data_IF_950398105810
#
_entry.id   IF_950398105810
#
_cell.length_a   1.000
_cell.length_b   1.000
_cell.length_c   1.000
_cell.angle_alpha   90.00
_cell.angle_beta   90.00
_cell.angle_gamma   90.00
#
_symmetry.space_group_name_H-M   'P 1'
#
loop_
_entity.id
_entity.type
_entity.pdbx_description
1 polymer ?
#
# COMPACT_ATOMS: atom_id res chain seq x y z
N UNK A 1 7.06 26.20 -3.62
CA UNK A 1 6.93 24.74 -4.50
C UNK A 1 5.92 23.77 -3.55
N UNK A 2 5.20 23.39 -4.39
CA UNK A 2 4.18 22.63 -3.42
C UNK A 2 5.03 21.09 -4.07
N UNK A 3 5.02 20.01 -3.29
CA UNK A 3 6.05 18.86 -3.18
C UNK A 3 5.65 17.85 -3.95
N UNK A 4 6.59 17.48 -4.31
CA UNK A 4 6.51 16.15 -4.81
C UNK A 4 5.45 14.98 -4.55
N UNK A 5 5.30 13.85 -5.34
CA UNK A 5 4.57 12.71 -4.97
C UNK A 5 5.17 12.15 -3.14
N UNK A 6 4.63 12.74 -2.28
CA UNK A 6 4.97 12.35 -0.56
C UNK A 6 4.82 10.78 -0.84
N UNK A 7 5.88 9.15 -1.17
CA UNK A 7 5.18 8.33 -0.91
C UNK A 7 4.32 8.28 1.00
N UNK A 8 3.85 7.09 1.08
CA UNK A 8 3.13 6.90 2.47
C UNK A 8 4.69 6.05 3.08
N UNK A 9 4.73 6.96 4.42
CA UNK A 9 5.73 6.23 4.83
C UNK A 9 5.63 5.17 6.14
N UNK A 10 6.11 4.09 5.66
CA UNK A 10 5.95 3.04 6.71
C UNK A 10 7.02 2.29 7.73
N UNK A 11 6.43 2.68 8.87
CA UNK A 11 7.09 2.63 9.98
C UNK A 11 7.01 1.16 10.39
N UNK A 12 8.30 0.22 10.47
CA UNK A 12 8.40 -1.35 10.81
C UNK A 12 7.91 -1.62 12.57
N UNK A 13 6.32 -1.27 12.22
CA UNK A 13 6.00 -2.26 14.42
C UNK A 13 6.04 -3.08 14.43
N UNK A 14 6.33 -3.78 15.56
CA UNK A 14 6.16 -5.09 15.90
C UNK A 14 4.97 -5.50 15.39
N UNK A 15 4.68 -7.14 15.13
CA UNK A 15 3.52 -7.94 14.46
C UNK A 15 3.35 -8.89 15.94
N UNK A 16 1.91 -8.31 16.25
CA UNK A 16 1.26 -8.43 17.32
C UNK A 16 0.49 -9.62 17.35
N UNK A 17 -0.25 -10.10 16.01
CA UNK A 17 -1.32 -11.03 15.92
C UNK A 17 -0.66 -12.28 16.72
N UNK A 18 0.40 -12.85 16.64
CA UNK A 18 1.28 -13.95 17.06
C UNK A 18 0.98 -14.72 18.40
N UNK A 19 0.01 -15.71 18.12
CA UNK A 19 0.01 -16.60 19.03
C UNK A 19 -2.38 -16.20 19.60
N UNK A 20 -2.24 -15.02 19.27
CA UNK A 20 -3.90 -14.75 19.14
C UNK A 20 -5.33 -15.89 18.80
N UNK A 21 -5.80 -16.06 19.43
CA UNK A 21 -7.35 -16.91 18.95
C UNK A 21 -7.75 -15.38 18.06
N UNK A 22 -8.89 -16.19 17.37
CA UNK A 22 -9.91 -15.06 16.11
C UNK A 22 -10.57 -13.83 17.23
N UNK A 23 -10.87 -14.34 18.31
CA UNK A 23 -11.93 -13.36 19.01
C UNK A 23 -11.01 -12.48 19.56
N UNK A 24 -9.83 -12.87 19.94
CA UNK A 24 -9.07 -12.18 20.64
C UNK A 24 -8.32 -10.91 19.52
N UNK A 25 -8.33 -11.19 18.23
CA UNK A 25 -7.72 -9.81 17.39
C UNK A 25 -8.84 -8.61 17.85
N UNK A 26 -7.92 -7.52 16.95
CA UNK A 26 -8.67 -5.83 17.21
C UNK A 26 -10.02 -6.64 16.22
N UNK A 27 -11.50 -6.17 16.66
CA UNK A 27 -12.61 -5.86 15.62
C UNK A 27 -13.16 -5.87 14.26
N UNK A 28 -11.98 -5.23 14.32
CA UNK A 28 -12.12 -4.64 12.73
C UNK A 28 -11.34 -5.86 12.09
N UNK A 29 -10.55 -6.37 12.76
CA UNK A 29 -9.63 -7.38 12.06
C UNK A 29 -10.75 -9.09 11.60
N UNK A 30 -11.67 -8.81 13.02
CA UNK A 30 -12.65 -9.77 12.88
C UNK A 30 -13.88 -10.20 11.71
N UNK A 31 -14.32 -8.88 11.65
CA UNK A 31 -15.16 -8.10 10.98
C UNK A 31 -14.40 -8.23 9.66
N UNK A 32 -13.27 -8.17 9.02
CA UNK A 32 -12.46 -8.30 7.74
C UNK A 32 -12.63 -9.86 7.16
N UNK A 33 -12.12 -10.40 7.95
CA UNK A 33 -12.29 -12.20 7.96
C UNK A 33 -13.22 -12.80 7.87
N UNK A 34 -14.21 -12.64 8.58
CA UNK A 34 -15.64 -12.73 8.67
C UNK A 34 -16.56 -12.60 7.70
N UNK A 35 -16.94 -11.22 7.43
CA UNK A 35 -17.40 -10.52 6.55
C UNK A 35 -17.18 -10.42 5.36
N UNK A 36 -15.74 -10.10 5.08
CA UNK A 36 -15.43 -9.08 3.90
C UNK A 36 -14.77 -9.72 3.51
N UNK A 37 -13.40 -10.89 3.54
CA UNK A 37 -12.58 -11.43 3.09
C UNK A 37 -13.80 -13.04 3.34
N UNK A 38 -14.12 -13.33 4.09
CA UNK A 38 -14.98 -14.63 4.43
C UNK A 38 -14.23 -15.79 4.48
N UNK A 39 -12.94 -15.66 5.14
CA UNK A 39 -11.83 -16.17 5.04
C UNK A 39 -12.15 -16.70 7.03
N UNK A 40 -13.04 -17.63 6.93
CA UNK A 40 -12.76 -18.83 8.08
C UNK A 40 -12.64 -19.74 7.92
N UNK A 41 -12.80 -21.07 8.76
CA UNK A 41 -12.59 -22.02 8.42
C UNK A 41 -14.41 -22.84 7.66
N UNK A 42 -14.18 -23.60 6.44
CA UNK A 42 -13.19 -24.21 5.93
C UNK A 42 -12.46 -23.62 5.36
N UNK A 43 -12.39 -22.59 4.35
CA UNK A 43 -12.13 -21.65 3.25
C UNK A 43 -10.98 -20.87 3.89
N UNK A 44 -10.52 -20.95 5.00
CA UNK A 44 -8.91 -20.36 5.90
C UNK A 44 -7.71 -21.27 5.42
N UNK A 45 -8.27 -22.47 5.38
CA UNK A 45 -7.57 -23.30 4.69
C UNK A 45 -7.22 -23.74 3.55
N UNK A 46 -8.17 -23.24 2.09
CA UNK A 46 -7.30 -23.45 1.19
C UNK A 46 -6.13 -22.12 0.48
N UNK A 47 -4.90 -22.44 0.49
CA UNK A 47 -3.78 -21.87 0.02
C UNK A 47 -4.42 -20.22 -0.51
N UNK A 48 -5.01 -20.52 -2.07
CA UNK A 48 -5.74 -20.22 -3.54
C UNK A 48 -6.48 -19.02 -2.65
N UNK A 49 -7.45 -19.39 -1.71
CA UNK A 49 -7.99 -18.09 -1.40
C UNK A 49 -7.19 -17.33 -0.20
N UNK A 50 -6.69 -17.23 0.36
CA UNK A 50 -5.55 -16.37 1.03
C UNK A 50 -4.77 -15.81 -0.09
N UNK A 51 -4.22 -16.29 -1.15
CA UNK A 51 -3.45 -15.50 -1.67
C UNK A 51 -4.15 -14.99 -2.82
N UNK A 52 -5.73 -15.38 -3.18
CA UNK A 52 -6.55 -14.41 -4.10
C UNK A 52 -6.63 -13.41 -3.05
N UNK A 53 -7.03 -13.28 -1.61
CA UNK A 53 -7.50 -12.44 -0.87
C UNK A 53 -6.55 -11.05 -0.72
N UNK A 54 -5.50 -11.79 -0.73
CA UNK A 54 -3.83 -10.24 -0.52
C UNK A 54 -3.91 -9.50 -1.54
N UNK A 55 -3.95 -10.42 -2.80
CA UNK A 55 -3.88 -9.26 -4.39
C UNK A 55 -5.00 -8.82 -4.40
N UNK A 56 -6.04 -9.19 -4.13
CA UNK A 56 -7.53 -8.38 -4.07
C UNK A 56 -7.11 -6.99 -2.95
N UNK A 57 -6.65 -7.54 -1.89
CA UNK A 57 -6.43 -6.13 -0.95
C UNK A 57 -5.34 -5.01 -0.93
N UNK A 58 -4.09 -5.65 -1.73
CA UNK A 58 -3.11 -4.80 -2.39
C UNK A 58 -3.85 -4.04 -3.55
N UNK A 59 -4.48 -4.34 -4.65
CA UNK A 59 -5.56 -3.67 -5.83
C UNK A 59 -6.42 -2.98 -4.98
N UNK A 60 -6.56 -2.80 -3.79
CA UNK A 60 -7.97 -2.46 -3.29
C UNK A 60 -6.93 -1.29 -2.81
N UNK A 61 -5.95 -1.46 -2.07
CA UNK A 61 -4.80 -0.11 -1.68
C UNK A 61 -4.48 0.74 -2.52
N UNK A 62 -4.34 0.47 -4.25
CA UNK A 62 -3.84 1.06 -4.77
C UNK A 62 -4.96 1.88 -5.46
N UNK A 63 -5.81 1.28 -6.08
CA UNK A 63 -7.50 1.93 -6.07
C UNK A 63 -7.69 2.97 -5.27
N UNK A 64 -7.43 2.98 -3.83
CA UNK A 64 -8.16 4.01 -3.09
C UNK A 64 -6.30 4.92 -3.07
N UNK A 65 -5.77 4.88 -2.89
CA UNK A 65 -4.28 5.64 -3.49
C UNK A 65 -4.61 6.51 -4.78
N UNK A 66 -4.99 6.00 -5.52
CA UNK A 66 -5.28 6.34 -7.09
C UNK A 66 -5.87 7.40 -6.75
N UNK A 67 -6.90 7.83 -6.51
CA UNK A 67 -8.00 9.07 -6.22
C UNK A 67 -7.01 10.43 -5.62
N UNK A 68 -6.64 9.57 -4.55
CA UNK A 68 -5.97 10.88 -3.43
C UNK A 68 -4.60 11.40 -4.14
N UNK A 69 -4.58 10.66 -5.23
CA UNK A 69 -2.57 10.81 -6.15
C UNK A 69 -3.37 11.51 -7.40
N UNK A 70 -4.25 11.49 -7.71
CA UNK A 70 -4.91 12.46 -9.11
C UNK A 70 -5.36 14.07 -8.05
N UNK A 71 -5.94 13.83 -7.17
CA UNK A 71 -5.81 15.22 -6.48
C UNK A 71 -5.07 15.90 -5.83
N UNK A 72 -3.77 15.50 -5.58
CA UNK A 72 -2.21 15.91 -5.29
C UNK A 72 -1.68 16.30 -6.82
N UNK A 73 -1.97 15.50 -7.65
CA UNK A 73 -1.35 16.24 -9.45
C UNK A 73 -2.48 17.17 -9.38
N UNK A 74 -3.74 17.21 -9.59
CA UNK A 74 -4.75 18.50 -9.56
C UNK A 74 -4.45 19.75 -9.00
N UNK A 75 -4.15 19.63 -7.92
CA UNK A 75 -3.35 20.67 -6.70
C UNK A 75 -1.92 21.08 -7.29
N UNK A 76 -1.46 20.42 -7.77
CA UNK A 76 -0.17 21.20 -8.11
C UNK A 76 0.00 21.47 -9.86
N UNK A 77 -0.94 21.14 -10.73
CA UNK A 77 -1.75 21.84 -11.55
C UNK A 77 -2.04 22.93 -11.68
N UNK A 78 -3.05 23.62 -10.67
CA UNK A 78 -3.65 24.42 -10.52
C UNK A 78 -2.65 25.18 -9.62
N UNK A 79 -1.94 24.81 -8.95
CA UNK A 79 -0.57 25.98 -8.33
C UNK A 79 0.39 26.89 -9.35
N UNK A 80 0.43 25.76 -10.66
CA UNK A 80 1.37 25.91 -12.19
C UNK A 80 0.44 27.04 -12.58
N UNK A 81 -0.61 26.76 -13.01
CA UNK A 81 -1.52 27.70 -13.56
C UNK A 81 -1.83 29.24 -12.86
N UNK A 82 -1.72 29.20 -11.70
CA UNK A 82 -1.92 30.22 -11.36
C UNK A 82 -0.62 31.17 -11.13
N UNK A 83 0.15 30.20 -11.37
CA UNK A 83 1.81 31.37 -11.44
C UNK A 83 2.07 32.09 -12.51
N UNK A 84 1.28 31.22 -13.62
CA UNK A 84 1.29 31.96 -14.91
C UNK A 84 0.43 32.77 -15.12
N UNK A 85 -0.84 32.44 -14.66
CA UNK A 85 -1.85 33.74 -14.43
C UNK A 85 -1.56 35.01 -14.01
N UNK A 86 -0.02 35.58 -13.32
CA UNK A 86 0.62 36.55 -12.77
C UNK A 86 -0.75 37.20 -12.14
N UNK A 87 -1.28 36.49 -10.97
CA UNK A 87 -2.22 37.07 -10.41
C UNK A 87 -1.51 37.62 -9.19
N UNK A 88 -2.79 39.02 -8.30
CA UNK A 88 -2.14 39.55 -7.61
C UNK A 88 -1.59 38.98 -6.22
N UNK A 89 -0.70 39.88 -6.15
CA UNK A 89 0.12 38.71 -4.11
C UNK A 89 -0.90 38.52 -3.38
N UNK A 90 -2.09 39.16 -3.06
CA UNK A 90 -3.11 38.64 -2.24
C UNK A 90 -3.57 37.33 -2.74
N UNK A 91 -4.26 37.35 -3.51
CA UNK A 91 -4.98 36.61 -4.22
C UNK A 91 -4.72 35.08 -4.33
N UNK A 92 -2.94 35.11 -4.50
CA UNK A 92 -1.73 34.13 -5.00
C UNK A 92 -1.88 33.82 -3.61
N UNK A 93 -1.79 34.39 -2.65
CA UNK A 93 -1.29 33.70 -1.21
C UNK A 93 -2.63 32.87 -0.26
N UNK A 94 -3.69 33.55 -0.61
CA UNK A 94 -5.33 33.23 -0.35
C UNK A 94 -5.25 31.49 -1.12
N UNK A 95 -5.36 31.47 -2.58
CA UNK A 95 -5.03 30.18 -2.77
C UNK A 95 -4.14 29.20 -2.66
N UNK A 96 -3.22 29.83 -2.08
CA UNK A 96 -1.72 28.70 -1.92
C UNK A 96 -2.17 28.61 -0.69
N UNK A 97 -2.98 29.19 0.18
CA UNK A 97 -3.06 28.88 2.02
C UNK A 97 -4.37 27.74 1.57
N UNK A 98 -5.47 27.39 0.59
CA UNK A 98 -6.52 26.73 0.87
C UNK A 98 -5.99 25.77 0.36
N UNK A 99 -5.16 25.52 -1.13
CA UNK A 99 -4.49 24.47 -1.40
C UNK A 99 -3.53 23.83 -0.66
N UNK A 100 -2.59 24.38 -0.07
CA UNK A 100 -2.10 23.60 1.17
C UNK A 100 -2.48 23.24 2.54
N UNK A 101 -3.72 23.41 2.90
CA UNK A 101 -4.37 23.59 3.72
C UNK A 101 -5.32 22.01 3.25
N UNK A 102 -6.00 21.73 2.16
CA UNK A 102 -6.58 20.63 1.74
C UNK A 102 -5.27 19.92 1.78
N UNK A 103 -4.16 19.81 1.01
CA UNK A 103 -2.86 18.85 0.94
C UNK A 103 -2.59 18.30 2.52
N UNK A 104 -2.65 19.32 3.31
CA UNK A 104 -1.87 18.86 5.11
C UNK A 104 -3.33 18.49 5.37
N UNK A 105 -4.50 18.56 5.52
CA UNK A 105 -5.09 18.51 6.44
C UNK A 105 -6.54 17.44 5.76
N UNK A 106 -6.11 17.35 4.35
CA UNK A 106 -7.38 16.04 4.24
C UNK A 106 -6.67 15.23 3.34
N UNK A 107 -5.74 15.25 2.36
CA UNK A 107 -4.62 14.53 1.22
C UNK A 107 -3.54 13.67 1.92
N UNK A 108 -3.17 14.40 2.40
CA UNK A 108 -1.76 13.60 3.33
C UNK A 108 -2.87 12.50 4.66
N UNK A 109 -3.68 13.03 5.06
CA UNK A 109 -4.31 12.33 6.53
C UNK A 109 -4.91 10.89 5.83
N UNK A 110 -5.60 11.11 4.62
CA UNK A 110 -6.53 9.96 4.13
C UNK A 110 -5.29 9.12 3.60
N UNK A 111 -4.62 9.44 3.00
CA UNK A 111 -3.06 8.74 1.98
C UNK A 111 -3.12 7.50 3.25
N UNK A 112 -2.72 8.53 4.88
CA UNK A 112 -2.07 7.55 6.03
C UNK A 112 -3.09 6.76 6.11
N UNK A 113 -4.49 7.32 6.57
CA UNK A 113 -5.60 6.46 6.41
C UNK A 113 -5.76 4.84 6.26
N UNK A 114 -5.47 5.23 4.44
CA UNK A 114 -6.24 4.28 4.02
C UNK A 114 -4.03 2.93 3.75
N UNK A 115 -3.61 3.49 4.22
CA UNK A 115 -2.26 2.76 3.99
C UNK A 115 -2.53 2.05 5.73
N UNK A 116 -3.04 2.81 6.48
CA UNK A 116 -3.14 1.94 7.96
C UNK A 116 -4.31 1.02 8.16
N UNK A 117 -5.28 1.04 7.68
CA UNK A 117 -6.16 0.04 7.09
C UNK A 117 -5.79 -0.71 6.13
N UNK A 118 -4.89 -0.48 5.36
CA UNK A 118 -4.27 -1.63 4.38
C UNK A 118 -3.50 -2.68 5.42
N UNK A 119 -2.61 -2.18 6.36
CA UNK A 119 -2.02 -2.76 7.41
C UNK A 119 -3.05 -3.76 8.14
N UNK A 120 -3.87 -3.57 8.92
CA UNK A 120 -4.41 -4.13 9.84
C UNK A 120 -5.09 -5.35 8.99
N UNK A 121 -5.69 -5.38 7.62
CA UNK A 121 -6.15 -6.47 6.88
C UNK A 121 -5.20 -6.83 6.55
N UNK A 122 -4.23 -6.65 5.57
CA UNK A 122 -2.91 -7.28 5.54
C UNK A 122 -2.41 -8.12 7.19
N UNK A 123 -1.93 -7.74 8.22
CA UNK A 123 -1.68 -8.48 9.17
C UNK A 123 -3.09 -9.72 9.66
N UNK A 124 -4.34 -9.21 9.43
CA UNK A 124 -5.44 -10.09 9.32
C UNK A 124 -5.12 -11.21 8.83
N UNK A 125 -4.75 -11.15 7.42
CA UNK A 125 -4.29 -12.40 6.53
C UNK A 125 -3.21 -13.26 6.78
N UNK A 126 -2.42 -12.21 7.59
CA UNK A 126 -0.78 -13.03 8.41
C UNK A 126 -1.23 -13.40 8.97
N UNK A 127 -2.12 -13.48 9.72
CA UNK A 127 -2.53 -14.31 11.22
C UNK A 127 -3.27 -15.57 10.54
N UNK A 128 -3.65 -16.01 9.50
CA UNK A 128 -3.69 -17.00 8.76
C UNK A 128 -3.01 -17.86 8.79
N UNK A 129 -1.87 -17.24 7.59
CA UNK A 129 -0.36 -18.18 7.74
C UNK A 129 0.46 -18.49 9.20
N UNK A 130 0.04 -18.18 9.74
CA UNK A 130 0.67 -18.17 11.25
C UNK A 130 -0.23 -19.05 11.90
N UNK A 131 -1.67 -19.21 12.05
CA UNK A 131 -2.29 -20.38 12.88
C UNK A 131 -1.94 -21.82 12.08
N UNK A 132 -1.36 -21.76 10.67
CA UNK A 132 -1.34 -23.00 9.61
C UNK A 132 0.58 -23.04 10.27
N UNK A 133 0.97 -22.49 10.89
CA UNK A 133 2.68 -22.97 10.75
C UNK A 133 2.74 -22.44 12.38
N UNK A 134 3.08 -23.00 13.13
CA UNK A 134 3.54 -23.10 14.73
C UNK A 134 4.96 -23.17 14.60
N UNK A 135 5.65 -23.21 14.09
CA UNK A 135 7.38 -23.53 14.00
C UNK A 135 7.84 -22.31 13.81
N UNK A 136 7.23 -20.92 13.78
CA UNK A 136 7.92 -19.74 13.63
C UNK A 136 7.58 -18.85 14.83
N UNK A 137 8.74 -18.03 14.97
CA UNK A 137 8.15 -17.42 16.23
C UNK A 137 8.16 -15.61 15.78
N UNK A 138 7.55 -15.13 16.85
CA UNK A 138 7.43 -13.54 16.57
C UNK A 138 7.99 -12.63 15.56
N UNK A 139 9.41 -12.65 15.73
CA UNK A 139 10.38 -11.97 14.79
C UNK A 139 10.29 -12.56 13.73
N UNK A 140 10.35 -13.74 13.36
CA UNK A 140 10.21 -14.36 11.90
C UNK A 140 9.13 -13.96 11.11
N UNK A 141 7.88 -13.88 11.83
CA UNK A 141 6.93 -13.47 11.14
C UNK A 141 6.56 -11.71 10.88
N UNK A 142 7.63 -10.78 11.60
CA UNK A 142 7.95 -9.75 11.67
C UNK A 142 8.56 -9.73 10.37
N UNK A 143 9.75 -10.29 10.16
CA UNK A 143 10.54 -9.99 9.27
C UNK A 143 9.76 -10.38 7.54
N UNK A 144 9.16 -11.63 7.81
CA UNK A 144 8.30 -11.91 6.63
C UNK A 144 7.15 -10.96 6.56
N UNK A 145 6.27 -10.67 7.48
CA UNK A 145 5.51 -9.30 7.05
C UNK A 145 6.04 -8.09 6.48
N UNK A 146 7.53 -7.55 7.17
CA UNK A 146 8.10 -6.19 6.76
C UNK A 146 8.51 -6.65 5.20
N UNK A 147 8.95 -7.59 4.88
CA UNK A 147 9.22 -8.09 3.36
C UNK A 147 8.38 -8.07 2.83
N UNK A 148 6.90 -8.66 2.95
CA UNK A 148 5.69 -8.47 1.82
C UNK A 148 5.83 -7.26 1.81
N UNK A 149 5.12 -6.22 3.09
CA UNK A 149 4.44 -5.18 2.94
C UNK A 149 5.49 -4.52 2.00
N UNK A 150 7.02 -4.28 2.46
CA UNK A 150 7.96 -3.39 1.78
C UNK A 150 7.77 -3.55 0.38
N UNK A 151 7.39 -4.68 -0.22
CA UNK A 151 7.56 -4.98 -1.79
C UNK A 151 5.91 -4.75 -2.17
N UNK A 152 5.26 -4.44 -1.61
CA UNK A 152 4.09 -3.84 -1.62
C UNK A 152 3.55 -2.80 -2.16
N UNK A 153 4.46 -1.91 -1.33
CA UNK A 153 4.55 -0.53 -1.14
C UNK A 153 5.29 0.14 -2.19
N UNK A 154 6.41 -0.17 -2.50
CA UNK A 154 7.56 -0.35 -3.74
C UNK A 154 6.72 -0.53 -4.94
N UNK A 155 6.10 -1.12 -5.33
CA UNK A 155 4.81 -1.56 -6.44
C UNK A 155 3.64 -0.34 -6.62
N UNK A 156 3.11 -0.41 -5.39
CA UNK A 156 2.50 0.59 -5.31
C UNK A 156 2.81 1.93 -5.98
N UNK A 157 4.11 2.48 -5.20
CA UNK A 157 4.68 3.62 -5.44
C UNK A 157 5.41 3.73 -7.04
N UNK A 158 5.82 2.88 -7.36
CA UNK A 158 6.23 2.67 -8.73
C UNK A 158 4.96 3.16 -9.78
N UNK A 159 3.49 2.40 -9.21
CA UNK A 159 2.68 2.59 -10.15
C UNK A 159 1.95 3.88 -9.65
N UNK A 160 2.05 4.69 -8.65
CA UNK A 160 1.64 6.23 -8.41
C UNK A 160 2.07 6.66 -8.89
N UNK A 161 3.98 6.76 -9.41
CA UNK A 161 4.43 7.55 -10.03
C UNK A 161 4.31 7.43 -11.46
N UNK A 162 4.06 6.23 -12.26
CA UNK A 162 3.70 6.46 -13.58
C UNK A 162 2.52 7.05 -13.90
N UNK A 163 1.15 6.58 -12.77
CA UNK A 163 -0.07 7.93 -12.74
C UNK A 163 0.54 8.97 -12.76
N UNK A 164 1.16 9.24 -12.14
CA UNK A 164 1.72 10.94 -11.71
C UNK A 164 2.32 11.12 -12.92
N UNK A 165 3.08 10.66 -13.85
CA UNK A 165 3.70 11.02 -15.26
C UNK A 165 2.50 10.82 -16.63
N UNK A 166 1.61 10.28 -16.20
CA UNK A 166 0.50 10.16 -17.36
C UNK A 166 -0.61 11.00 -17.25
N UNK A 167 -1.15 11.38 -16.16
CA UNK A 167 -1.80 12.87 -15.99
C UNK A 167 -1.32 14.31 -16.04
N UNK A 168 -0.14 14.22 -15.44
CA UNK A 168 0.67 15.31 -15.77
C UNK A 168 0.86 15.58 -17.47
N UNK A 169 1.04 14.54 -18.45
CA UNK A 169 0.74 14.86 -19.69
C UNK A 169 -0.32 14.80 -20.27
N UNK A 170 -1.73 14.05 -19.55
CA UNK A 170 -2.46 14.93 -19.55
C UNK A 170 -2.84 15.95 -20.07
N UNK A 171 -2.37 16.64 -18.83
CA UNK A 171 -2.82 18.21 -18.83
C UNK A 171 -2.04 19.58 -19.32
N UNK A 172 -1.00 18.62 -20.47
CA UNK A 172 -0.77 19.69 -21.22
C UNK A 172 -1.57 19.50 -22.88
N UNK A 173 -1.87 20.23 -23.87
CA UNK A 173 -2.80 20.93 -24.65
C UNK A 173 -2.57 19.57 -25.78
N UNK A 174 -0.98 19.17 -25.88
CA UNK A 174 -0.85 18.16 -26.96
C UNK A 174 -1.14 17.01 -27.08
N UNK A 175 -1.62 16.09 -26.33
CA UNK A 175 -1.49 14.64 -25.85
C UNK A 175 -2.75 14.37 -25.54
N UNK A 176 -4.13 14.00 -26.57
CA UNK A 176 -5.37 13.92 -26.55
C UNK A 176 -5.40 12.18 -26.85
N UNK A 177 -4.59 11.93 -27.39
CA UNK A 177 -4.74 10.03 -28.27
C UNK A 177 -3.91 9.06 -27.12
N UNK A 178 -3.24 9.33 -26.01
CA UNK A 178 -2.19 8.79 -25.53
C UNK A 178 -2.68 7.94 -24.37
N UNK A 179 -3.47 8.75 -23.64
CA UNK A 179 -4.28 8.68 -22.62
C UNK A 179 -4.85 7.79 -22.15
N UNK A 180 -5.92 7.18 -22.90
CA UNK A 180 -6.83 5.99 -22.13
C UNK A 180 -5.55 4.41 -22.83
N UNK A 181 -4.67 4.74 -23.15
CA UNK A 181 -3.72 3.44 -23.35
C UNK A 181 -2.72 3.48 -22.26
N UNK A 182 -2.04 4.45 -21.61
CA UNK A 182 -1.61 4.66 -20.79
C UNK A 182 -2.52 4.01 -19.40
N UNK A 183 -3.39 4.57 -18.85
CA UNK A 183 -4.09 4.04 -17.41
C UNK A 183 -4.55 2.60 -17.81
N UNK A 184 -4.86 2.03 -19.06
CA UNK A 184 -5.17 0.55 -19.25
C UNK A 184 -3.78 -0.15 -19.14
N UNK A 185 -2.59 0.31 -19.74
CA UNK A 185 -1.32 0.00 -19.62
C UNK A 185 -1.13 -0.32 -17.86
N UNK A 186 -0.95 0.57 -17.32
CA UNK A 186 -1.07 0.77 -16.01
C UNK A 186 -1.37 -0.28 -15.46
N UNK A 187 -2.79 -0.35 -15.27
CA UNK A 187 -3.84 -1.20 -14.79
C UNK A 187 -3.35 -3.02 -15.50
N UNK A 188 -3.27 -3.25 -16.96
CA UNK A 188 -2.64 -4.56 -17.30
C UNK A 188 -1.45 -5.29 -16.70
N UNK A 189 -0.35 -4.03 -16.62
CA UNK A 189 1.08 -4.51 -15.47
C UNK A 189 0.99 -4.83 -14.36
N UNK A 190 0.27 -4.05 -13.83
CA UNK A 190 0.11 -4.24 -12.43
C UNK A 190 -0.67 -5.78 -11.83
N UNK A 191 -1.73 -6.15 -12.68
CA UNK A 191 -2.20 -7.27 -12.36
C UNK A 191 -0.94 -8.31 -13.03
N UNK A 192 0.09 -8.10 -13.71
CA UNK A 192 0.76 -9.05 -14.02
C UNK A 192 1.91 -9.35 -12.74
N UNK A 193 2.38 -8.19 -12.26
CA UNK A 193 3.40 -8.15 -10.77
C UNK A 193 3.11 -8.66 -10.01
N UNK A 194 1.56 -8.87 -9.78
CA UNK A 194 0.92 -9.49 -8.51
C UNK A 194 1.24 -11.06 -7.86
N UNK A 195 0.95 -11.45 -9.55
CA UNK A 195 1.65 -13.09 -9.45
C UNK A 195 2.44 -14.17 -9.10
N UNK A 196 3.71 -12.93 -8.74
CA UNK A 196 4.75 -13.70 -8.71
C UNK A 196 4.82 -13.34 -6.90
N UNK A 197 4.68 -12.20 -6.38
CA UNK A 197 5.50 -11.22 -5.35
C UNK A 197 5.16 -11.85 -3.71
N UNK A 198 3.78 -12.93 -3.85
CA UNK A 198 2.94 -13.19 -3.32
C UNK A 198 2.87 -14.56 -2.59
N UNK A 199 3.17 -15.41 -3.19
CA UNK A 199 3.95 -16.74 -3.14
C UNK A 199 4.59 -17.55 -2.71
N UNK A 200 5.45 -16.76 -1.66
CA UNK A 200 6.50 -17.80 -0.85
C UNK A 200 6.44 -17.23 0.79
N UNK A 201 6.18 -18.41 0.98
CA UNK A 201 6.28 -18.07 2.89
C UNK A 201 7.19 -18.21 3.30
N UNK A 202 7.58 -17.94 4.37
CA UNK A 202 9.15 -18.16 5.05
C UNK A 202 9.56 -19.64 5.22
N UNK A 203 10.55 -19.79 4.59
CA UNK A 203 11.53 -21.37 5.22
C UNK A 203 11.71 -21.09 6.59
N UNK A 204 11.51 -22.53 7.39
CA UNK A 204 12.32 -22.42 8.98
C UNK A 204 13.80 -21.72 8.11
N UNK A 205 14.24 -21.39 9.20
CA UNK A 205 15.66 -21.39 8.79
C UNK A 205 16.25 -22.64 10.33
N UNK A 206 16.78 -23.32 9.33
CA UNK A 206 16.85 -24.14 10.04
C UNK A 206 18.80 -23.70 10.51
N UNK A 207 18.12 -23.48 12.17
CA UNK A 207 19.30 -23.39 12.89
C UNK A 207 20.30 -24.94 13.21
N UNK A 208 20.73 -24.85 12.44
CA UNK A 208 21.96 -25.96 12.33
C UNK A 208 22.70 -26.09 11.05
N UNK A 209 23.57 -25.09 11.33
CA UNK A 209 25.21 -25.38 11.03
C UNK A 209 25.73 -23.88 11.73
N UNK A 210 26.31 -23.97 12.57
CA UNK A 210 27.36 -23.42 13.02
C UNK A 210 27.90 -23.86 14.53
N UNK A 211 28.81 -25.14 14.46
CA UNK A 211 29.35 -25.98 14.99
C UNK A 211 31.03 -25.36 14.23
N UNK A 212 31.77 -24.39 14.67
CA UNK A 212 33.29 -24.46 15.11
C UNK A 212 33.93 -23.00 15.66
N UNK A 213 34.53 -23.80 16.12
CA UNK A 213 35.44 -22.29 17.39
C UNK A 213 35.08 -21.65 18.24
N UNK A 214 35.00 -22.28 19.37
CA UNK A 214 35.94 -21.76 20.48
C UNK A 214 37.33 -22.33 20.98
N UNK A 215 38.50 -22.63 21.17
CA UNK A 215 39.91 -22.58 22.06
C UNK A 215 39.13 -22.16 23.18
N UNK A 216 39.08 -23.38 24.24
CA UNK A 216 40.18 -23.20 25.23
C UNK A 216 40.25 -24.13 25.96
#
# INVERSE_FOLDING_TARGET
>A
MSPAFLPPVYDPEPYTFTGLHLQELPHFCQHYLADVAQLLPPRMLAPDAVKHERHRLVFSLFRSLEGTSISLIEKRYDAARDQELNLPPTVAAEKNATRLQEIVCILLPERQRLLDEFLLKFDALLWIDVECRKDCGANDWKTYRDSLVSRVLKMVDERLIELDISVDASMTPEASEVTENGLLRTKVRFELLQLDLLSHAPHPVNAASSSAFINL
#
